data_IF_537792197974
#
_entry.id   IF_537792197974
#
_cell.length_a   1.000
_cell.length_b   1.000
_cell.length_c   1.000
_cell.angle_alpha   90.00
_cell.angle_beta   90.00
_cell.angle_gamma   90.00
#
_symmetry.space_group_name_H-M   'P 1'
#
loop_
_entity.id
_entity.type
_entity.pdbx_description
1 polymer ?
#
# COMPACT_ATOMS: atom_id res chain seq x y z
N UNK A 1 -40.34 -26.63 -2.13
CA UNK A 1 -39.09 -25.46 -2.28
C UNK A 1 -37.58 -25.13 -1.92
N UNK A 2 -36.58 -25.74 -2.17
CA UNK A 2 -35.16 -25.47 -1.72
C UNK A 2 -34.72 -24.21 -2.53
N UNK A 3 -34.68 -22.84 -1.78
CA UNK A 3 -33.98 -21.25 -2.50
C UNK A 3 -32.67 -22.30 -2.90
N UNK A 4 -32.18 -21.87 -4.61
CA UNK A 4 -30.84 -22.28 -5.18
C UNK A 4 -29.72 -21.52 -3.88
N UNK A 5 -28.35 -22.57 -3.82
CA UNK A 5 -27.59 -21.56 -2.92
C UNK A 5 -27.27 -20.45 -3.53
N UNK A 6 -26.71 -19.37 -2.60
CA UNK A 6 -26.25 -18.13 -3.38
C UNK A 6 -25.20 -18.13 -4.06
N UNK A 7 -25.76 -18.06 -5.08
CA UNK A 7 -24.40 -18.17 -6.34
C UNK A 7 -23.63 -17.68 -5.85
N UNK A 8 -22.28 -18.45 -5.82
CA UNK A 8 -20.70 -18.31 -5.38
C UNK A 8 -20.31 -16.90 -6.10
N UNK A 9 -19.14 -16.02 -5.39
CA UNK A 9 -18.87 -14.83 -5.78
C UNK A 9 -18.06 -14.69 -6.85
N UNK A 10 -18.17 -15.33 -7.98
CA UNK A 10 -17.59 -15.86 -9.11
C UNK A 10 -17.96 -14.41 -10.02
N UNK A 11 -16.73 -13.39 -10.14
CA UNK A 11 -16.72 -12.41 -10.71
C UNK A 11 -16.33 -12.54 -12.69
N UNK A 12 -17.44 -12.38 -13.14
CA UNK A 12 -16.94 -11.90 -14.67
C UNK A 12 -15.85 -11.49 -14.76
N UNK A 13 -14.72 -11.56 -15.13
CA UNK A 13 -13.48 -10.99 -15.75
C UNK A 13 -12.87 -11.25 -17.12
N UNK A 14 -13.77 -12.05 -17.65
CA UNK A 14 -13.73 -12.73 -19.29
C UNK A 14 -13.35 -11.48 -20.44
N UNK A 15 -14.35 -10.65 -20.12
CA UNK A 15 -14.39 -8.88 -20.90
C UNK A 15 -13.55 -7.99 -20.35
N UNK A 16 -12.87 -7.98 -19.61
CA UNK A 16 -12.27 -7.09 -18.83
C UNK A 16 -10.96 -6.44 -19.09
N UNK A 17 -10.87 -5.65 -19.32
CA UNK A 17 -8.87 -5.02 -19.48
C UNK A 17 -8.67 -4.61 -18.66
N UNK A 18 -8.07 -5.35 -17.86
CA UNK A 18 -7.15 -5.71 -16.58
C UNK A 18 -6.70 -4.44 -16.63
N UNK A 19 -5.60 -4.25 -18.25
CA UNK A 19 -4.63 -2.73 -17.98
C UNK A 19 -5.05 -1.54 -17.31
N UNK A 20 -6.36 -1.52 -18.28
CA UNK A 20 -6.84 -0.30 -18.44
C UNK A 20 -7.38 0.36 -17.04
N UNK A 21 -7.80 -1.02 -16.63
CA UNK A 21 -8.82 -0.80 -15.19
C UNK A 21 -7.89 -0.49 -13.98
N UNK A 22 -7.11 -1.47 -14.10
CA UNK A 22 -6.32 -1.86 -13.07
C UNK A 22 -4.41 -0.88 -12.78
N UNK A 23 -4.09 0.32 -12.08
CA UNK A 23 -3.22 0.99 -12.74
C UNK A 23 -2.67 0.71 -11.29
N UNK A 24 -1.28 0.20 -11.53
CA UNK A 24 -0.34 -0.29 -10.06
C UNK A 24 0.54 0.85 -10.24
N UNK A 25 0.96 1.81 -8.76
CA UNK A 25 2.17 2.94 -9.21
C UNK A 25 2.64 2.70 -8.23
N UNK A 26 3.83 2.63 -7.53
CA UNK A 26 4.70 3.19 -6.47
C UNK A 26 3.98 3.71 -5.50
N UNK A 27 3.45 2.79 -4.29
CA UNK A 27 2.72 3.07 -3.19
C UNK A 27 1.16 3.47 -3.35
N UNK A 28 0.63 3.69 -4.69
CA UNK A 28 -0.41 3.77 -5.06
C UNK A 28 -0.98 2.70 -6.38
N UNK A 29 -2.46 2.53 -5.73
CA UNK A 29 -3.28 1.88 -6.64
C UNK A 29 -4.46 2.82 -7.52
N UNK A 30 -4.76 2.67 -8.76
CA UNK A 30 -5.42 3.26 -9.13
C UNK A 30 -6.35 2.28 -9.96
N UNK A 31 -7.65 2.27 -9.01
CA UNK A 31 -8.81 1.54 -10.14
C UNK A 31 -10.20 1.69 -10.64
N UNK A 32 -10.01 2.16 -12.06
CA UNK A 32 -11.09 2.90 -12.74
C UNK A 32 -10.42 3.94 -12.78
N UNK A 33 -9.24 4.61 -13.72
CA UNK A 33 -8.71 5.87 -13.85
C UNK A 33 -9.55 6.57 -14.48
N UNK A 34 -10.42 6.47 -15.39
CA UNK A 34 -11.42 6.85 -15.85
C UNK A 34 -12.73 7.03 -15.22
N UNK A 35 -13.57 8.00 -14.94
CA UNK A 35 -14.84 7.84 -14.29
C UNK A 35 -16.20 7.04 -15.20
N UNK A 36 -15.89 7.47 -16.57
CA UNK A 36 -17.08 7.39 -17.38
C UNK A 36 -16.90 5.53 -17.60
N UNK A 37 -15.97 5.15 -17.12
CA UNK A 37 -15.35 3.31 -17.03
C UNK A 37 -15.76 2.61 -15.94
N UNK A 38 -16.35 3.80 -14.74
CA UNK A 38 -16.56 3.40 -13.24
C UNK A 38 -17.83 2.66 -13.21
N UNK A 39 -18.37 1.42 -13.03
CA UNK A 39 -19.53 0.66 -13.35
C UNK A 39 -20.19 0.48 -11.87
N UNK A 40 -21.24 0.55 -11.50
CA UNK A 40 -21.98 0.52 -10.30
C UNK A 40 -21.57 -0.32 -9.35
N UNK A 41 -21.76 0.17 -8.23
CA UNK A 41 -20.97 -0.47 -6.85
C UNK A 41 -21.58 -1.93 -6.94
N UNK A 42 -20.66 -2.91 -6.84
CA UNK A 42 -21.05 -4.20 -7.04
C UNK A 42 -20.80 -5.09 -8.21
N UNK A 43 -21.04 -4.60 -9.54
CA UNK A 43 -20.73 -4.71 -11.19
C UNK A 43 -19.15 -4.58 -11.11
N UNK A 44 -18.76 -5.30 -11.98
CA UNK A 44 -17.29 -5.17 -12.59
C UNK A 44 -16.49 -5.83 -11.35
N UNK A 45 -15.28 -4.78 -11.53
CA UNK A 45 -14.32 -4.80 -10.47
C UNK A 45 -14.68 -3.90 -8.89
N UNK A 46 -15.72 -3.04 -9.56
CA UNK A 46 -16.41 -2.02 -8.17
C UNK A 46 -16.84 -2.70 -6.90
N UNK A 47 -16.07 -3.16 -5.88
CA UNK A 47 -16.80 -4.12 -5.19
C UNK A 47 -15.47 -4.22 -3.96
N UNK A 48 -16.03 -4.71 -2.90
CA UNK A 48 -14.96 -5.17 -1.59
C UNK A 48 -13.88 -5.81 -2.44
N UNK A 49 -12.84 -4.78 -1.71
CA UNK A 49 -11.53 -5.85 -2.68
C UNK A 49 -10.49 -5.74 -1.18
N UNK A 50 -9.24 -6.87 -0.88
CA UNK A 50 -8.17 -6.34 0.06
C UNK A 50 -7.42 -6.33 -0.90
N UNK A 51 -6.56 -5.35 -0.75
CA UNK A 51 -5.26 -4.64 -1.58
C UNK A 51 -4.22 -4.85 -0.34
N UNK A 52 -3.21 -5.19 -0.97
CA UNK A 52 -1.71 -5.21 -0.80
C UNK A 52 -0.70 -4.41 -1.43
N UNK A 53 -0.19 -3.65 -0.78
CA UNK A 53 1.02 -2.45 -1.63
C UNK A 53 2.18 -3.12 -0.95
N UNK A 54 2.95 -3.56 -1.82
CA UNK A 54 4.54 -3.75 -1.32
C UNK A 54 5.40 -2.67 -1.09
N UNK A 55 6.51 -2.50 -0.74
CA UNK A 55 7.28 -1.02 -0.78
C UNK A 55 6.48 0.20 0.13
N UNK A 56 5.60 0.00 0.78
CA UNK A 56 4.92 1.05 1.47
C UNK A 56 5.84 1.44 2.87
N UNK A 57 6.80 2.65 2.70
CA UNK A 57 8.09 2.97 3.73
C UNK A 57 7.99 4.63 3.67
N UNK A 58 7.71 5.17 4.78
CA UNK A 58 8.29 6.74 4.89
C UNK A 58 9.61 7.19 4.65
N UNK A 59 9.50 7.84 3.44
CA UNK A 59 10.69 8.46 2.63
C UNK A 59 11.58 9.78 3.55
N UNK A 60 12.72 9.78 3.79
CA UNK A 60 13.59 10.71 4.31
C UNK A 60 12.89 12.00 2.97
N UNK A 61 12.73 12.93 3.71
CA UNK A 61 12.69 14.13 3.00
C UNK A 61 14.50 14.68 2.11
N UNK A 62 14.92 14.47 2.89
CA UNK A 62 16.40 14.91 2.81
C UNK A 62 18.02 14.21 2.02
N UNK A 63 17.71 12.88 2.48
CA UNK A 63 18.18 11.47 1.94
C UNK A 63 17.50 11.35 0.44
N UNK A 64 16.14 11.26 0.55
CA UNK A 64 15.20 10.35 0.03
C UNK A 64 15.57 9.28 -0.36
N UNK A 65 16.06 8.60 0.71
CA UNK A 65 15.64 7.12 1.21
C UNK A 65 15.11 6.57 2.18
N UNK A 66 14.68 5.12 1.40
CA UNK A 66 13.42 4.93 2.22
C UNK A 66 13.73 4.32 3.62
N UNK A 67 12.79 4.82 4.80
CA UNK A 67 13.28 3.81 5.85
C UNK A 67 12.63 2.60 5.97
N UNK A 68 13.36 1.88 6.35
CA UNK A 68 13.06 0.07 5.94
C UNK A 68 13.03 -0.50 7.21
N UNK A 69 13.89 0.37 8.39
CA UNK A 69 13.96 -0.21 9.67
C UNK A 69 12.82 0.12 10.81
N UNK A 70 12.07 -1.41 10.99
CA UNK A 70 11.09 -1.29 12.14
C UNK A 70 11.09 -0.82 13.61
N UNK A 71 12.22 -0.46 13.64
CA UNK A 71 12.32 0.11 15.22
C UNK A 71 11.71 1.71 14.86
N UNK A 72 12.34 2.30 13.95
CA UNK A 72 12.57 3.52 13.39
C UNK A 72 10.39 3.51 12.65
N UNK A 73 10.01 3.23 11.80
CA UNK A 73 9.03 2.71 12.22
C UNK A 73 7.78 2.58 13.08
N UNK A 74 8.34 2.12 13.82
CA UNK A 74 7.65 2.32 15.31
C UNK A 74 7.61 3.53 15.68
N UNK A 75 8.86 3.82 15.98
CA UNK A 75 8.94 5.09 16.70
C UNK A 75 8.39 6.41 15.99
N UNK A 76 8.16 6.51 14.42
CA UNK A 76 7.72 7.14 14.04
C UNK A 76 6.12 7.24 13.79
N UNK A 77 5.21 6.04 14.45
CA UNK A 77 4.34 5.92 14.52
C UNK A 77 3.46 5.89 12.91
N UNK A 78 4.34 4.82 12.15
CA UNK A 78 3.80 4.79 10.44
C UNK A 78 2.85 3.92 10.85
N UNK A 79 2.51 2.80 10.92
CA UNK A 79 1.71 1.99 11.06
C UNK A 79 0.52 2.64 11.31
N UNK A 80 -0.06 3.71 12.27
CA UNK A 80 -0.99 4.54 12.94
C UNK A 80 -1.53 5.56 11.63
N UNK A 81 -0.46 6.13 10.77
CA UNK A 81 -0.36 6.67 10.04
C UNK A 81 -1.43 6.10 8.33
N UNK A 82 -0.48 4.84 8.66
CA UNK A 82 -1.51 3.83 7.50
C UNK A 82 -2.31 3.81 7.70
N UNK A 83 -2.77 3.40 9.02
CA UNK A 83 -4.26 3.06 9.75
C UNK A 83 -5.28 4.57 9.23
N UNK A 84 -5.07 5.65 9.65
CA UNK A 84 -5.77 6.75 9.39
C UNK A 84 -5.86 7.49 8.18
N UNK A 85 -4.84 6.79 6.85
CA UNK A 85 -4.63 7.40 5.65
C UNK A 85 -5.94 5.78 4.91
N UNK A 86 -5.74 4.90 5.26
CA UNK A 86 -7.31 3.86 5.24
C UNK A 86 -8.23 4.04 5.50
N UNK A 87 -8.63 5.24 6.58
CA UNK A 87 -10.17 5.34 7.35
C UNK A 87 -10.42 6.54 6.51
N UNK A 88 -9.40 7.47 6.28
CA UNK A 88 -9.47 8.88 5.19
C UNK A 88 -9.79 8.56 3.70
N UNK A 89 -9.78 7.19 2.78
CA UNK A 89 -9.90 6.74 1.77
C UNK A 89 -11.49 5.79 1.83
N UNK A 90 -11.98 6.21 3.43
CA UNK A 90 -13.25 4.71 3.32
C UNK A 90 -13.54 3.48 3.56
N UNK A 91 -11.75 3.03 3.64
CA UNK A 91 -11.08 1.38 3.30
C UNK A 91 -10.95 1.13 5.00
N UNK A 92 -10.59 -0.12 5.25
CA UNK A 92 -10.34 -0.77 6.46
C UNK A 92 -9.01 -1.55 6.39
N UNK A 93 -8.26 -0.79 7.24
CA UNK A 93 -7.00 -1.25 7.62
C UNK A 93 -6.63 -2.70 7.94
N UNK A 94 -6.26 -3.76 7.59
CA UNK A 94 -6.14 -4.68 7.93
C UNK A 94 -4.52 -4.94 9.01
N UNK A 95 -3.55 -5.01 8.08
CA UNK A 95 -2.27 -5.02 8.13
C UNK A 95 -1.28 -4.62 7.65
N UNK A 96 0.13 -3.61 8.70
CA UNK A 96 1.00 -3.26 8.18
C UNK A 96 2.16 -4.21 8.74
N UNK A 97 3.06 -4.73 7.63
CA UNK A 97 4.22 -5.61 7.53
C UNK A 97 5.79 -4.89 7.69
N UNK A 98 6.46 -3.95 8.27
CA UNK A 98 7.40 -3.10 8.35
C UNK A 98 8.72 -3.81 7.63
N UNK A 99 8.78 -5.19 7.66
CA UNK A 99 9.97 -6.16 7.03
C UNK A 99 9.90 -5.89 5.72
N UNK A 100 8.60 -6.33 4.68
CA UNK A 100 8.54 -6.06 3.63
C UNK A 100 7.71 -4.74 3.14
N UNK A 101 7.09 -4.12 3.62
CA UNK A 101 6.63 -2.90 3.32
C UNK A 101 5.63 -2.75 3.43
N UNK A 102 4.48 -4.08 3.38
CA UNK A 102 3.75 -4.34 2.83
C UNK A 102 2.09 -4.08 3.51
N UNK A 103 1.83 -3.15 2.92
CA UNK A 103 0.44 -2.53 3.76
C UNK A 103 -1.15 -2.91 2.96
N UNK A 104 -1.34 -3.52 4.23
CA UNK A 104 -2.56 -4.25 3.77
C UNK A 104 -4.25 -3.64 3.92
N UNK A 105 -5.18 -3.86 3.05
CA UNK A 105 -6.33 -2.78 3.65
C UNK A 105 -7.26 -3.40 2.71
N UNK A 106 -8.66 -3.18 3.23
CA UNK A 106 -9.73 -3.60 2.91
C UNK A 106 -10.64 -2.24 2.10
N UNK A 107 -11.03 -2.23 0.89
CA UNK A 107 -12.01 -1.06 0.14
C UNK A 107 -13.44 -1.87 0.46
N UNK A 108 -14.20 -1.22 0.03
CA UNK A 108 -15.86 -1.27 -0.03
C UNK A 108 -15.94 -1.03 -1.88
N UNK A 109 -15.73 -0.44 -2.31
CA UNK A 109 -15.59 0.44 -4.01
C UNK A 109 -14.22 0.27 -4.02
N UNK A 110 -14.37 0.96 -5.75
CA UNK A 110 -13.02 0.93 -5.93
C UNK A 110 -12.71 2.53 -6.44
N UNK A 111 -11.58 3.01 -6.31
CA UNK A 111 -11.09 4.18 -6.45
C UNK A 111 -9.22 4.45 -6.82
N UNK A 112 -8.99 5.96 -6.76
CA UNK A 112 -7.67 5.89 -6.58
C UNK A 112 -7.62 5.94 -4.57
N UNK A 113 -6.41 5.03 -4.87
CA UNK A 113 -5.80 4.62 -3.41
C UNK A 113 -4.81 5.00 -3.27
N UNK A 114 -3.56 5.35 -2.61
CA UNK A 114 -2.31 5.19 -2.27
C UNK A 114 -2.04 6.76 -1.45
N UNK A 115 -0.56 6.24 -0.91
CA UNK A 115 0.39 7.93 -0.53
C UNK A 115 0.68 8.65 -0.85
N UNK A 116 0.09 10.17 -1.44
CA UNK A 116 0.53 10.82 -1.64
C UNK A 116 2.28 10.93 -1.24
N UNK A 117 3.31 11.59 -2.06
CA UNK A 117 4.61 11.66 -1.57
C UNK A 117 4.74 12.66 -0.50
N UNK A 118 4.04 13.80 -0.53
CA UNK A 118 3.51 14.58 0.84
C UNK A 118 3.43 13.84 2.20
N UNK A 119 2.61 12.86 1.62
CA UNK A 119 1.83 11.72 3.11
C UNK A 119 3.10 11.16 3.30
N UNK A 120 4.33 10.61 2.73
CA UNK A 120 5.12 9.69 3.07
C UNK A 120 6.71 10.48 3.55
N UNK A 121 6.86 11.74 3.11
CA UNK A 121 7.70 12.59 3.34
C UNK A 121 7.77 12.40 5.18
N UNK A 122 8.95 11.95 6.14
CA UNK A 122 9.42 12.46 7.27
C UNK A 122 10.22 13.44 7.15
N UNK A 123 10.54 14.17 8.19
CA UNK A 123 11.60 15.04 8.51
C UNK A 123 13.09 14.42 9.20
N UNK A 124 13.88 15.33 8.72
CA UNK A 124 15.39 14.74 9.46
C UNK A 124 15.07 14.58 11.13
N UNK A 125 14.28 15.80 11.38
CA UNK A 125 14.35 15.59 13.14
C UNK A 125 13.42 14.73 13.80
N UNK A 126 12.44 14.05 12.72
CA UNK A 126 11.60 12.91 13.42
C UNK A 126 12.39 11.62 13.40
N UNK A 127 13.58 11.42 12.24
CA UNK A 127 14.43 10.26 12.10
C UNK A 127 15.46 10.39 13.21
N UNK A 128 15.80 11.26 13.65
CA UNK A 128 16.66 11.41 14.64
C UNK A 128 16.58 11.76 16.06
N UNK A 129 15.20 12.19 16.71
CA UNK A 129 14.04 11.58 17.58
C UNK A 129 13.74 9.83 18.32
N UNK A 130 13.99 9.44 16.63
CA UNK A 130 13.73 7.77 16.57
C UNK A 130 15.03 7.19 17.11
N UNK A 131 16.48 7.64 16.85
CA UNK A 131 17.65 7.39 16.76
C UNK A 131 18.15 7.64 18.08
N UNK A 132 17.62 8.52 18.56
CA UNK A 132 18.28 9.08 20.23
C UNK A 132 17.96 8.38 21.57
N UNK A 133 17.69 6.99 21.05
CA UNK A 133 17.93 5.92 22.20
C UNK A 133 19.04 5.40 21.83
N UNK A 134 19.85 5.36 22.18
CA UNK A 134 21.58 5.22 22.53
C UNK A 134 22.60 4.83 21.14
N UNK A 135 23.56 5.67 21.18
CA UNK A 135 24.66 5.17 20.35
C UNK A 135 25.65 4.41 21.50
N UNK A 136 26.84 3.52 20.49
CA UNK A 136 27.60 4.51 19.78
C UNK A 136 28.79 2.91 18.73
N UNK A 137 28.51 3.77 17.51
CA UNK A 137 29.59 3.21 16.71
C UNK A 137 30.24 1.96 15.95
N UNK A 138 29.78 1.64 15.27
CA UNK A 138 30.69 0.63 14.86
C UNK A 138 30.32 0.66 13.24
N UNK A 139 31.55 0.29 12.84
CA UNK A 139 31.89 0.07 11.30
C UNK A 139 31.29 -0.77 10.21
N UNK A 140 31.48 -0.07 8.82
CA UNK A 140 32.00 -0.86 8.02
C UNK A 140 30.80 -1.85 7.08
N UNK A 141 29.93 -1.81 6.11
CA UNK A 141 29.79 -3.00 5.30
C UNK A 141 29.72 -1.97 3.88
N UNK A 142 30.39 -2.79 3.17
CA UNK A 142 30.54 -2.83 1.45
C UNK A 142 28.80 -2.88 1.03
N UNK A 143 28.58 -2.01 0.35
CA UNK A 143 27.21 -2.46 -0.87
C UNK A 143 27.67 -3.30 -1.60
N UNK A 144 27.00 -4.99 -2.32
CA UNK A 144 27.01 -5.32 -2.95
C UNK A 144 25.95 -5.08 -3.67
N UNK A 145 26.11 -4.06 -4.96
CA UNK A 145 24.48 -3.69 -6.45
C UNK A 145 24.32 -5.07 -6.46
N UNK A 146 23.88 -5.81 -5.58
CA UNK A 146 22.46 -6.66 -6.56
C UNK A 146 21.37 -6.45 -7.06
N UNK A 147 21.83 -5.50 -8.66
CA UNK A 147 20.28 -5.38 -9.73
C UNK A 147 19.43 -6.79 -9.67
N UNK A 148 18.54 -6.50 -8.35
CA UNK A 148 17.54 -7.33 -8.88
C UNK A 148 16.59 -6.26 -8.75
N UNK A 149 15.98 -6.54 -10.67
CA UNK A 149 14.33 -5.84 -10.74
C UNK A 149 13.44 -6.00 -9.54
N UNK A 150 13.69 -5.71 -8.41
CA UNK A 150 12.72 -5.37 -7.73
C UNK A 150 11.02 -5.40 -7.79
N UNK A 151 10.40 -6.87 -8.34
CA UNK A 151 9.25 -6.74 -8.93
C UNK A 151 8.29 -6.35 -8.42
N UNK A 152 7.75 -4.75 -8.24
CA UNK A 152 6.97 -4.38 -7.39
C UNK A 152 5.67 -5.62 -7.36
N UNK A 153 5.51 -6.03 -5.94
CA UNK A 153 4.66 -7.06 -6.32
C UNK A 153 3.04 -6.70 -5.36
N UNK A 154 2.61 -5.76 -5.97
CA UNK A 154 0.87 -5.18 -6.07
C UNK A 154 0.11 -6.91 -5.93
N UNK A 155 -0.69 -6.64 -4.98
CA UNK A 155 -1.70 -8.01 -5.36
C UNK A 155 -2.94 -6.95 -4.29
N UNK A 156 -3.95 -7.56 -5.89
CA UNK A 156 -5.65 -7.27 -5.65
C UNK A 156 -6.31 -8.26 -5.52
N UNK A 157 -7.20 -8.58 -3.99
CA UNK A 157 -7.89 -9.65 -4.44
C UNK A 157 -9.33 -9.32 -3.86
N UNK A 158 -10.29 -9.81 -5.22
CA UNK A 158 -11.43 -9.59 -5.04
C UNK A 158 -12.51 -10.43 -4.52
#
# INVERSE_FOLDING_TARGET
>A
MLEPPPTDSRMDVARLNLDDIVHFRRMEITVYPDDDDKPAVGEGLNRKAQITLDKVWPINKVTRESITDPVKLKALGYQEKLERTTAKIGGRFLEYRPETGSWVFEVKHFSKYGLDESDNEVDEAAVQTATSAKLPQQAAATKPADGSVDKLTQVCRF
#
